data_IF_571822307531
#
_entry.id   IF_571822307531
#
_cell.length_a   1.000
_cell.length_b   1.000
_cell.length_c   1.000
_cell.angle_alpha   90.00
_cell.angle_beta   90.00
_cell.angle_gamma   90.00
#
_symmetry.space_group_name_H-M   'P 1'
#
loop_
_entity.id
_entity.type
_entity.pdbx_description
1 polymer ?
#
# COMPACT_ATOMS: atom_id res chain seq x y z
N UNK A 1 -4.20 9.04 17.88
CA UNK A 1 -3.86 9.00 16.29
C UNK A 1 -2.59 9.24 16.22
N UNK A 2 -1.84 8.53 16.06
CA UNK A 2 -0.51 8.91 15.46
C UNK A 2 0.23 9.95 14.57
N UNK A 3 1.06 10.62 14.89
CA UNK A 3 1.72 11.51 13.90
C UNK A 3 1.68 11.05 12.45
N UNK A 4 0.95 12.06 11.74
CA UNK A 4 0.85 11.63 9.66
C UNK A 4 1.77 13.00 9.48
N UNK A 5 2.36 12.81 8.01
CA UNK A 5 2.58 14.01 7.49
C UNK A 5 2.02 13.92 6.37
N UNK A 6 1.35 15.24 6.22
CA UNK A 6 -0.01 15.74 5.61
C UNK A 6 0.66 16.35 4.37
N UNK A 7 -0.09 16.32 2.98
CA UNK A 7 0.35 17.62 1.74
C UNK A 7 -1.34 17.75 1.68
N UNK A 8 -2.02 19.11 1.94
CA UNK A 8 -3.17 19.66 1.07
C UNK A 8 -2.68 20.49 0.37
N UNK A 9 -3.38 20.56 -1.10
CA UNK A 9 -3.31 20.54 -2.35
C UNK A 9 -4.30 21.44 -2.80
N UNK A 10 -4.75 22.68 -2.93
CA UNK A 10 -5.74 23.53 -3.19
C UNK A 10 -5.91 24.82 -4.03
N UNK A 11 -6.10 25.39 -4.99
CA UNK A 11 -5.77 26.45 -4.80
C UNK A 11 -6.32 27.28 -4.10
N UNK A 12 -7.33 27.52 -3.51
CA UNK A 12 -8.23 27.88 -2.15
C UNK A 12 -7.15 28.40 -1.25
N UNK A 13 -6.65 29.20 -1.12
CA UNK A 13 -5.39 29.84 0.39
C UNK A 13 -5.91 29.91 1.93
N UNK A 14 -7.62 30.11 1.65
CA UNK A 14 -8.54 30.28 2.96
C UNK A 14 -8.40 29.08 3.35
N UNK A 15 -9.30 28.25 2.97
CA UNK A 15 -9.72 26.73 3.05
C UNK A 15 -8.45 25.90 3.50
N UNK A 16 -7.30 25.91 2.33
CA UNK A 16 -5.82 25.54 2.89
C UNK A 16 -5.50 25.42 3.82
N UNK A 17 -5.37 27.18 4.31
CA UNK A 17 -4.76 27.74 5.77
C UNK A 17 -5.31 27.04 6.44
N UNK A 18 -7.07 27.40 6.36
CA UNK A 18 -7.47 26.87 7.74
C UNK A 18 -7.11 25.13 7.82
N UNK A 19 -7.31 24.32 6.99
CA UNK A 19 -7.07 23.02 7.55
C UNK A 19 -6.12 22.45 7.83
N UNK A 20 -4.75 23.32 7.21
CA UNK A 20 -3.55 22.96 7.53
C UNK A 20 -3.18 23.65 9.28
N UNK A 21 -3.98 24.69 9.64
CA UNK A 21 -3.41 24.78 11.18
C UNK A 21 -4.71 24.05 11.77
N UNK A 22 -5.82 23.64 11.46
CA UNK A 22 -6.37 22.92 12.40
C UNK A 22 -5.40 21.25 12.17
N UNK A 23 -5.02 20.78 11.54
CA UNK A 23 -4.30 19.59 11.38
C UNK A 23 -3.26 19.83 11.93
N UNK A 24 -2.39 21.01 12.18
CA UNK A 24 -0.96 21.09 12.84
C UNK A 24 -1.44 20.88 14.33
N UNK A 25 -2.68 21.66 14.72
CA UNK A 25 -2.76 21.37 16.02
C UNK A 25 -3.51 20.27 16.78
N UNK A 26 -3.89 19.61 15.67
CA UNK A 26 -4.20 18.44 16.17
C UNK A 26 -2.81 17.49 16.19
N UNK A 27 -1.41 18.28 15.55
CA UNK A 27 -0.20 17.04 16.20
C UNK A 27 0.18 16.64 14.89
N UNK A 28 -0.23 16.58 13.97
CA UNK A 28 0.70 16.49 12.57
C UNK A 28 1.75 17.22 11.68
N UNK A 29 1.74 17.07 10.77
CA UNK A 29 2.99 17.74 10.19
C UNK A 29 2.22 18.10 8.86
N UNK A 30 1.95 19.38 8.19
CA UNK A 30 1.28 19.80 7.00
C UNK A 30 2.26 20.52 5.98
N UNK A 31 2.32 20.25 4.95
CA UNK A 31 2.20 20.60 3.97
C UNK A 31 1.75 20.94 2.73
N UNK A 32 1.58 22.59 2.10
CA UNK A 32 0.83 22.88 1.42
C UNK A 32 1.18 22.77 -0.29
N UNK A 33 0.30 22.81 -0.91
CA UNK A 33 0.63 23.09 -2.23
C UNK A 33 -0.66 24.22 -3.27
N UNK A 34 -0.67 24.68 -4.08
CA UNK A 34 -1.34 25.62 -4.50
C UNK A 34 -1.57 24.88 -6.01
N UNK A 35 -0.93 24.13 -6.64
CA UNK A 35 -0.60 23.98 -8.03
C UNK A 35 -0.16 23.00 -8.38
N UNK A 36 -0.10 21.73 -9.35
CA UNK A 36 0.01 20.83 -9.46
C UNK A 36 1.87 20.58 -8.80
N UNK A 37 2.50 21.27 -9.80
CA UNK A 37 3.96 21.56 -9.64
C UNK A 37 4.42 21.16 -8.42
N UNK A 38 4.17 22.38 -7.89
CA UNK A 38 4.49 22.21 -6.35
C UNK A 38 4.04 21.21 -5.41
N UNK A 39 2.82 20.34 -5.78
CA UNK A 39 1.99 18.84 -5.27
C UNK A 39 3.20 17.70 -5.37
N UNK A 40 3.95 17.81 -6.78
CA UNK A 40 4.33 16.42 -7.01
C UNK A 40 5.96 16.69 -6.88
N UNK A 41 6.18 17.88 -6.66
CA UNK A 41 7.63 18.13 -6.16
C UNK A 41 7.62 17.68 -4.77
N UNK A 42 6.84 18.01 -3.42
CA UNK A 42 6.33 17.97 -2.31
C UNK A 42 6.23 16.32 -1.87
N UNK A 43 5.37 15.52 -3.13
CA UNK A 43 5.08 14.31 -2.94
C UNK A 43 6.18 13.24 -3.41
N UNK A 44 7.68 14.09 -4.14
CA UNK A 44 8.63 13.58 -4.06
C UNK A 44 9.76 13.43 -3.22
N UNK A 45 9.58 14.83 -2.53
CA UNK A 45 10.73 15.20 -1.54
C UNK A 45 10.60 14.54 -0.16
N UNK A 46 9.64 13.96 0.38
CA UNK A 46 8.82 14.40 1.38
C UNK A 46 8.06 12.89 1.58
N UNK A 47 8.09 12.25 2.70
CA UNK A 47 7.74 11.10 2.97
C UNK A 47 5.95 11.16 3.24
N UNK A 48 4.81 11.65 2.65
CA UNK A 48 3.67 12.15 2.69
C UNK A 48 2.84 10.86 3.03
N UNK A 49 2.08 10.96 4.17
CA UNK A 49 1.41 9.69 4.41
C UNK A 49 0.01 9.83 3.62
N UNK A 50 -0.97 10.85 3.64
CA UNK A 50 -2.28 11.40 2.67
C UNK A 50 -2.06 12.58 2.49
N UNK A 51 -2.76 12.53 1.18
CA UNK A 51 -2.56 14.29 0.37
C UNK A 51 -4.43 14.06 0.56
N UNK A 52 -4.82 15.31 1.24
CA UNK A 52 -5.95 16.34 0.63
C UNK A 52 -5.82 16.91 -0.65
N UNK A 53 -6.33 16.43 -1.79
CA UNK A 53 -6.23 17.39 -2.44
C UNK A 53 -7.95 18.10 -3.35
N UNK A 54 -7.86 19.08 -3.03
CA UNK A 54 -9.25 20.18 -3.62
C UNK A 54 -8.64 20.36 -5.35
N UNK A 55 -9.47 21.78 -5.29
CA UNK A 55 -9.28 22.28 -6.84
C UNK A 55 -8.15 22.64 -6.42
N UNK A 56 -6.90 22.75 -8.13
CA UNK A 56 -6.19 23.01 -8.55
C UNK A 56 -6.41 23.99 -9.75
N UNK A 57 -5.21 24.78 -9.99
CA UNK A 57 -5.56 25.92 -11.10
C UNK A 57 -6.50 25.57 -12.26
N UNK A 58 -6.14 24.64 -12.66
CA UNK A 58 -7.37 24.10 -13.57
C UNK A 58 -8.58 23.33 -13.55
N UNK A 59 -9.77 23.07 -14.12
CA UNK A 59 -10.47 21.92 -13.46
C UNK A 59 -10.30 20.74 -13.54
N UNK A 60 -9.35 20.44 -14.54
CA UNK A 60 -8.91 19.33 -14.98
C UNK A 60 -7.15 18.83 -14.09
N UNK A 61 -7.29 19.58 -13.30
CA UNK A 61 -5.43 19.39 -13.00
C UNK A 61 -5.47 18.54 -11.73
N UNK A 62 -6.52 18.61 -11.05
CA UNK A 62 -6.74 17.71 -9.47
C UNK A 62 -6.68 16.30 -9.88
N UNK A 63 -7.81 15.74 -11.06
CA UNK A 63 -7.96 14.33 -11.79
C UNK A 63 -6.90 13.80 -12.43
N UNK A 64 -6.09 14.49 -13.28
CA UNK A 64 -5.20 14.44 -14.01
C UNK A 64 -3.70 13.63 -12.84
N UNK A 65 -3.33 14.56 -11.83
CA UNK A 65 -2.54 14.69 -10.66
C UNK A 65 -2.32 12.99 -10.37
N UNK A 66 -4.01 13.29 -9.99
CA UNK A 66 -4.24 11.57 -9.30
C UNK A 66 -4.50 10.71 -10.28
N UNK A 67 -4.86 10.99 -11.48
CA UNK A 67 -4.56 9.73 -12.42
C UNK A 67 -2.43 9.20 -12.61
N UNK A 68 -2.09 10.63 -12.81
CA UNK A 68 -0.84 10.17 -12.81
C UNK A 68 0.09 9.57 -11.83
N UNK A 69 -0.47 9.67 -10.71
CA UNK A 69 0.25 9.23 -9.10
C UNK A 69 -0.28 7.97 -9.19
N UNK A 70 -1.37 7.30 -9.41
CA UNK A 70 -2.37 5.85 -9.58
C UNK A 70 -1.10 5.20 -10.55
N UNK A 71 -1.05 5.68 -12.32
CA UNK A 71 -0.43 5.55 -13.11
C UNK A 71 1.18 4.61 -12.62
N UNK A 72 1.91 5.69 -11.72
CA UNK A 72 3.34 5.68 -11.34
C UNK A 72 3.94 5.83 -12.13
N UNK A 73 3.68 7.45 -12.94
CA UNK A 73 4.15 8.55 -13.58
C UNK A 73 5.51 9.03 -13.04
N UNK A 74 5.13 8.81 -11.80
CA UNK A 74 6.36 9.73 -10.73
C UNK A 74 7.34 8.95 -10.45
N UNK A 75 8.25 8.33 -10.33
CA UNK A 75 8.97 7.36 -9.82
C UNK A 75 9.09 7.24 -8.19
N UNK A 76 9.22 8.31 -7.52
CA UNK A 76 9.38 8.78 -5.96
C UNK A 76 7.85 9.37 -5.64
N UNK A 77 6.78 8.75 -6.16
CA UNK A 77 5.77 8.91 -5.62
C UNK A 77 4.71 7.35 -5.54
N UNK A 78 4.56 6.87 -4.49
CA UNK A 78 3.97 5.82 -4.46
C UNK A 78 2.41 5.52 -4.90
N UNK A 79 2.21 4.69 -6.12
CA UNK A 79 0.60 4.93 -6.64
C UNK A 79 -0.43 4.74 -5.31
N UNK A 80 0.07 3.50 -4.22
CA UNK A 80 -1.13 3.39 -3.25
C UNK A 80 -0.96 4.77 -2.73
N UNK A 81 -0.64 6.34 -3.09
CA UNK A 81 -0.81 7.20 -1.53
C UNK A 81 -1.79 7.31 -1.55
N UNK A 82 -2.62 7.35 -0.28
CA UNK A 82 -4.23 7.85 0.10
C UNK A 82 -4.25 9.11 0.06
N UNK A 83 -5.66 9.23 -0.81
CA UNK A 83 -5.56 10.68 -1.36
C UNK A 83 -7.57 10.65 -1.18
N UNK A 84 -7.58 11.67 -0.18
CA UNK A 84 -9.32 11.98 0.59
C UNK A 84 -9.11 13.57 -1.31
N UNK A 85 -10.28 13.70 -1.96
CA UNK A 85 -10.07 14.70 -2.83
C UNK A 85 -11.95 15.77 -1.75
N UNK A 86 -11.12 16.84 -2.16
CA UNK A 86 -12.56 17.64 -1.85
C UNK A 86 -13.27 18.67 -2.43
N UNK A 87 -14.32 18.63 -3.35
CA UNK A 87 -14.75 19.09 -4.03
C UNK A 87 -16.61 19.30 -4.07
N UNK A 88 -16.97 20.04 -4.78
CA UNK A 88 -18.75 19.94 -5.45
C UNK A 88 -19.43 18.85 -4.61
N UNK A 89 -20.47 18.92 -4.47
CA UNK A 89 -21.30 18.39 -3.42
C UNK A 89 -22.47 17.51 -4.60
N UNK A 90 -21.99 17.03 -6.00
CA UNK A 90 -22.76 15.99 -6.85
C UNK A 90 -22.30 15.11 -7.16
N UNK A 91 -23.20 14.36 -8.03
CA UNK A 91 -22.62 12.73 -8.14
C UNK A 91 -21.72 12.64 -9.11
N UNK A 92 -21.74 13.62 -10.19
CA UNK A 92 -21.17 13.40 -11.04
C UNK A 92 -19.36 13.45 -10.88
N UNK A 93 -19.29 14.95 -10.05
CA UNK A 93 -17.92 15.40 -9.02
C UNK A 93 -17.43 14.00 -8.67
N UNK A 94 -18.79 13.43 -7.57
CA UNK A 94 -17.77 12.24 -6.47
C UNK A 94 -17.53 11.18 -7.57
N UNK A 95 -18.36 10.80 -8.64
CA UNK A 95 -18.09 9.82 -9.53
C UNK A 95 -16.88 9.89 -9.92
N UNK A 96 -16.46 11.24 -10.71
CA UNK A 96 -15.01 11.56 -11.21
C UNK A 96 -13.68 11.01 -10.24
N UNK A 97 -13.51 11.73 -9.46
CA UNK A 97 -13.01 11.79 -7.88
C UNK A 97 -12.43 9.95 -7.99
N UNK A 98 -13.67 9.54 -7.90
CA UNK A 98 -13.20 8.01 -7.56
C UNK A 98 -12.55 7.34 -8.78
N UNK A 99 -13.54 7.72 -10.07
CA UNK A 99 -12.68 7.10 -11.09
C UNK A 99 -11.77 7.68 -11.78
N UNK A 100 -11.03 8.56 -11.04
CA UNK A 100 -9.50 9.61 -10.92
C UNK A 100 -8.57 8.33 -9.56
N UNK A 101 -9.19 7.88 -9.29
CA UNK A 101 -8.22 6.68 -8.14
C UNK A 101 -8.42 7.82 -6.63
N UNK A 102 -9.48 8.46 -6.40
CA UNK A 102 -9.75 9.20 -5.00
C UNK A 102 -10.19 8.15 -4.26
N UNK A 103 -9.60 7.53 -2.11
CA UNK A 103 -9.71 7.00 -1.68
C UNK A 103 -11.15 7.16 -1.19
N UNK A 104 -11.41 8.84 -0.88
CA UNK A 104 -12.26 9.20 -0.19
C UNK A 104 -12.97 10.67 -1.40
N UNK A 105 -13.82 10.66 -0.94
CA UNK A 105 -14.38 12.15 -1.89
C UNK A 105 -15.25 12.69 -0.71
N UNK A 106 -14.60 14.10 -0.31
CA UNK A 106 -15.97 15.00 0.93
C UNK A 106 -16.47 16.30 -0.38
N UNK A 107 -17.38 16.83 0.12
CA UNK A 107 -17.63 17.77 -0.26
C UNK A 107 -17.34 19.01 0.34
N UNK A 108 -17.11 20.17 -0.83
CA UNK A 108 -16.13 21.21 -0.04
C UNK A 108 -16.88 22.42 0.94
N UNK A 109 -18.07 21.80 1.59
CA UNK A 109 -18.87 22.55 2.66
C UNK A 109 -18.15 21.39 3.80
N UNK A 110 -17.26 20.80 3.80
CA UNK A 110 -17.14 19.42 5.00
C UNK A 110 -16.44 19.97 5.83
N UNK A 111 -17.02 20.11 7.19
CA UNK A 111 -16.18 20.69 8.09
C UNK A 111 -15.18 20.01 8.83
N UNK A 112 -14.31 21.03 9.31
CA UNK A 112 -12.99 20.00 10.34
C UNK A 112 -13.28 18.45 10.62
N UNK A 113 -14.27 18.21 11.50
CA UNK A 113 -14.83 17.38 12.26
C UNK A 113 -15.00 16.25 11.55
N UNK A 114 -15.52 15.99 10.18
CA UNK A 114 -15.96 15.02 9.08
C UNK A 114 -13.96 14.79 8.53
N UNK A 115 -13.88 15.72 7.80
CA UNK A 115 -11.99 15.43 7.20
C UNK A 115 -11.63 14.70 8.55
N UNK A 116 -11.64 15.18 9.49
CA UNK A 116 -10.54 14.30 10.52
C UNK A 116 -11.03 12.85 11.11
N UNK A 117 -12.32 12.71 11.04
CA UNK A 117 -12.81 11.12 10.91
C UNK A 117 -11.98 10.42 10.01
N UNK A 118 -12.32 10.93 8.40
CA UNK A 118 -12.42 10.32 7.39
C UNK A 118 -10.53 10.11 7.28
N UNK A 119 -9.89 11.71 7.24
CA UNK A 119 -8.25 10.95 7.40
C UNK A 119 -7.68 10.02 8.82
N UNK A 120 -8.78 9.60 9.98
CA UNK A 120 -8.29 8.74 10.30
C UNK A 120 -8.87 7.17 9.65
N UNK A 121 -9.76 7.20 9.37
CA UNK A 121 -9.70 5.99 8.72
C UNK A 121 -9.28 5.71 7.33
N UNK A 122 -8.98 6.44 7.02
CA UNK A 122 -7.98 6.38 5.76
C UNK A 122 -6.58 5.93 6.02
N UNK A 123 -5.71 6.73 6.55
CA UNK A 123 -4.79 6.49 7.59
C UNK A 123 -4.41 5.15 7.89
N UNK A 124 -5.45 4.96 9.64
CA UNK A 124 -5.76 3.50 9.67
C UNK A 124 -5.21 2.15 8.47
N UNK A 125 -6.54 2.81 7.64
CA UNK A 125 -6.21 1.57 6.35
C UNK A 125 -4.37 1.35 5.57
N UNK A 126 -3.80 2.84 5.84
CA UNK A 126 -2.45 3.00 5.16
C UNK A 126 -1.39 1.79 6.53
N UNK A 127 -1.67 2.36 7.38
CA UNK A 127 -1.06 1.36 8.43
C UNK A 127 -0.96 0.05 8.63
N UNK A 128 -3.03 -0.36 8.45
CA UNK A 128 -2.88 -1.92 8.62
C UNK A 128 -2.32 -2.12 6.88
N UNK A 129 -2.50 -1.38 5.74
CA UNK A 129 -1.52 -2.06 4.56
C UNK A 129 -0.30 -1.76 4.95
N UNK A 130 0.28 -0.90 5.55
CA UNK A 130 1.73 -1.00 5.67
C UNK A 130 2.44 -2.20 6.46
N UNK A 131 1.29 -2.47 7.08
CA UNK A 131 1.87 -3.77 8.48
C UNK A 131 1.32 -4.91 6.97
N UNK A 132 0.23 -4.96 6.62
CA UNK A 132 0.04 -5.75 5.43
C UNK A 132 1.31 -5.74 4.22
N UNK A 133 1.99 -4.89 4.11
CA UNK A 133 2.60 -4.69 2.79
C UNK A 133 4.28 -6.04 3.70
N UNK A 134 4.66 -5.78 4.52
CA UNK A 134 5.73 -6.78 5.46
C UNK A 134 5.22 -7.45 6.46
N UNK A 135 5.27 -8.37 5.70
CA UNK A 135 4.83 -10.10 6.47
C UNK A 135 6.08 -10.40 7.22
N UNK A 136 5.95 -10.60 8.43
CA UNK A 136 6.97 -10.82 9.38
C UNK A 136 7.00 -12.29 9.75
N UNK A 137 7.86 -14.03 9.57
CA UNK A 137 7.53 -15.21 10.52
C UNK A 137 8.92 -15.05 10.48
N UNK A 138 9.51 -15.07 11.68
CA UNK A 138 10.49 -15.19 12.24
C UNK A 138 11.74 -13.92 12.03
N UNK A 139 12.41 -14.25 11.23
CA UNK A 139 13.87 -13.88 11.05
C UNK A 139 13.20 -13.36 9.46
N UNK A 140 12.58 -14.26 8.81
CA UNK A 140 11.65 -14.15 7.42
C UNK A 140 10.99 -12.65 7.38
N UNK A 141 11.38 -11.86 6.70
CA UNK A 141 11.03 -10.40 6.55
C UNK A 141 10.68 -10.34 5.06
N UNK A 142 9.03 -10.28 4.71
CA UNK A 142 8.68 -10.23 3.02
C UNK A 142 7.82 -8.80 2.65
N UNK A 143 8.66 -8.19 1.82
CA UNK A 143 8.30 -6.77 1.56
C UNK A 143 7.05 -6.71 0.30
N UNK A 144 5.91 -6.74 0.33
CA UNK A 144 5.05 -7.13 -0.53
C UNK A 144 5.34 -5.70 -1.89
N UNK A 145 5.72 -4.78 -1.29
CA UNK A 145 5.70 -3.40 -1.96
C UNK A 145 6.80 -3.07 -2.97
N UNK A 146 7.97 -3.71 -2.56
CA UNK A 146 9.21 -3.78 -3.31
C UNK A 146 9.53 -4.88 -3.70
N UNK A 147 8.57 -6.10 -3.66
CA UNK A 147 9.04 -7.19 -3.95
C UNK A 147 10.17 -8.18 -3.55
N UNK A 148 10.74 -7.52 -2.31
CA UNK A 148 11.89 -8.02 -1.86
C UNK A 148 11.66 -9.01 -0.98
N UNK A 149 12.85 -10.18 -0.50
CA UNK A 149 12.42 -10.69 0.68
C UNK A 149 14.18 -11.06 1.78
N UNK A 150 14.33 -10.67 2.92
CA UNK A 150 15.03 -11.06 4.01
C UNK A 150 14.91 -11.84 4.55
N UNK A 151 16.03 -12.63 5.50
CA UNK A 151 16.30 -13.40 6.03
C UNK A 151 17.36 -12.56 7.01
N UNK A 152 16.94 -12.39 8.91
CA UNK A 152 18.18 -12.06 9.36
C UNK A 152 18.93 -10.78 8.85
N UNK A 153 17.88 -9.93 7.92
CA UNK A 153 18.75 -8.63 7.51
C UNK A 153 19.71 -8.88 6.33
N UNK A 154 19.32 -9.96 5.90
CA UNK A 154 20.54 -10.55 4.11
C UNK A 154 19.11 -10.93 3.29
N UNK A 155 19.50 -10.07 2.31
CA UNK A 155 18.27 -10.05 0.97
C UNK A 155 19.01 -11.31 0.33
N UNK A 156 17.55 -11.65 0.02
CA UNK A 156 16.78 -13.52 -0.38
C UNK A 156 16.84 -13.01 -1.98
N UNK A 157 17.10 -13.73 -2.97
CA UNK A 157 16.78 -13.62 -4.40
C UNK A 157 16.27 -15.10 -4.61
N UNK A 158 15.05 -14.99 -4.50
CA UNK A 158 13.43 -15.48 -5.35
C UNK A 158 13.11 -14.92 -6.59
N UNK A 159 12.80 -16.40 -7.11
CA UNK A 159 11.95 -15.67 -8.39
C UNK A 159 10.09 -15.05 -8.03
N UNK A 160 9.68 -15.00 -9.25
CA UNK A 160 8.20 -14.14 -8.89
C UNK A 160 7.59 -15.37 -8.06
N UNK A 161 7.55 -16.79 -8.54
CA UNK A 161 6.46 -17.53 -7.68
C UNK A 161 7.01 -18.14 -6.73
N UNK A 162 8.24 -18.04 -6.57
CA UNK A 162 9.12 -18.26 -5.36
C UNK A 162 8.38 -16.98 -3.81
N UNK A 163 8.28 -16.00 -4.41
CA UNK A 163 7.53 -15.11 -3.90
C UNK A 163 6.29 -14.93 -3.61
N UNK A 164 5.54 -15.11 -4.81
CA UNK A 164 4.14 -15.53 -4.31
C UNK A 164 4.16 -16.49 -3.50
N UNK A 165 4.42 -17.50 -3.93
CA UNK A 165 4.64 -18.99 -2.58
C UNK A 165 4.72 -18.21 -1.26
N UNK A 166 5.90 -17.51 -0.94
CA UNK A 166 6.43 -17.31 0.63
C UNK A 166 5.61 -16.18 0.87
N UNK A 167 4.64 -14.98 0.10
CA UNK A 167 4.13 -14.25 0.51
C UNK A 167 2.96 -14.79 1.02
N UNK A 168 2.45 -15.88 0.50
CA UNK A 168 1.05 -16.28 0.74
C UNK A 168 1.42 -17.43 2.07
N UNK A 169 2.07 -18.12 2.11
CA UNK A 169 2.50 -18.71 3.76
C UNK A 169 2.52 -17.20 4.50
N UNK A 170 3.41 -16.38 4.05
CA UNK A 170 3.74 -15.68 5.30
C UNK A 170 2.04 -14.77 5.77
N UNK A 171 1.50 -14.39 4.86
CA UNK A 171 0.11 -13.62 5.27
C UNK A 171 -0.58 -14.51 6.51
N UNK A 172 -0.47 -15.78 6.12
CA UNK A 172 -1.30 -16.67 7.17
C UNK A 172 -0.17 -17.85 7.73
N UNK A 173 0.52 -17.81 8.59
CA UNK A 173 1.40 -18.66 9.26
C UNK A 173 1.10 -19.73 9.89
N UNK A 174 1.83 -20.57 10.15
CA UNK A 174 1.23 -21.96 10.93
C UNK A 174 0.30 -22.94 9.99
N UNK A 175 -0.79 -22.02 9.30
CA UNK A 175 -1.64 -22.46 8.58
C UNK A 175 -1.33 -23.85 6.92
N UNK A 176 -1.71 -24.79 7.18
CA UNK A 176 -1.36 -25.33 5.84
C UNK A 176 -2.21 -25.39 4.53
N UNK A 177 -1.52 -25.17 3.64
CA UNK A 177 -1.85 -25.36 2.45
C UNK A 177 -2.00 -26.24 1.78
N UNK A 178 -3.06 -26.69 0.95
CA UNK A 178 -3.03 -27.79 -0.08
C UNK A 178 -2.05 -27.46 -1.08
N UNK A 179 -1.16 -28.53 -2.06
CA UNK A 179 -1.14 -28.46 -3.23
C UNK A 179 -1.92 -27.78 -4.40
N UNK A 180 -3.30 -28.29 -4.14
CA UNK A 180 -4.38 -27.78 -4.67
C UNK A 180 -4.68 -26.34 -4.69
N UNK A 181 -4.66 -25.58 -3.53
CA UNK A 181 -4.44 -24.55 -3.12
C UNK A 181 -4.19 -23.48 -4.15
N UNK A 182 -2.34 -24.01 -3.64
CA UNK A 182 -1.08 -23.41 -3.92
C UNK A 182 -1.12 -23.45 -5.24
N UNK A 183 -1.71 -24.06 -6.04
CA UNK A 183 -1.37 -24.39 -7.42
C UNK A 183 -2.85 -23.23 -8.07
N UNK A 184 -4.19 -23.18 -7.38
CA UNK A 184 -5.14 -22.30 -8.13
C UNK A 184 -4.38 -20.50 -7.59
N UNK A 185 -4.19 -20.34 -6.10
CA UNK A 185 -4.00 -18.77 -6.17
C UNK A 185 -2.83 -18.66 -6.69
N UNK A 186 -1.83 -19.45 -7.05
CA UNK A 186 -0.26 -18.79 -7.77
C UNK A 186 0.10 -18.73 -8.89
N UNK A 187 -1.02 -19.29 -9.63
CA UNK A 187 -0.66 -20.04 -11.09
C UNK A 187 -2.45 -19.54 -12.20
N UNK A 188 -3.28 -19.41 -11.00
CA UNK A 188 -4.67 -18.67 -11.68
C UNK A 188 -5.14 -19.23 -12.44
N UNK A 189 -4.55 -19.39 -13.48
CA UNK A 189 -5.09 -20.17 -15.00
C UNK A 189 -4.70 -20.76 -15.28
N UNK A 190 -3.47 -21.78 -15.14
CA UNK A 190 -2.59 -22.38 -15.64
C UNK A 190 -3.03 -23.80 -14.81
N UNK A 191 -3.13 -25.10 -15.72
CA UNK A 191 -3.56 -26.33 -14.79
C UNK A 191 -2.08 -26.93 -15.16
N UNK A 192 -1.61 -26.52 -13.61
CA UNK A 192 -0.40 -26.93 -13.40
C UNK A 192 -0.40 -28.74 -11.89
N UNK A 193 0.40 -29.87 -12.45
CA UNK A 193 0.49 -30.34 -11.51
C UNK A 193 1.33 -30.00 -10.06
N UNK A 194 1.18 -31.53 -9.03
CA UNK A 194 1.21 -31.04 -8.06
C UNK A 194 2.87 -31.01 -7.92
N UNK A 195 3.71 -31.74 -8.77
CA UNK A 195 4.80 -31.49 -8.33
C UNK A 195 6.03 -30.42 -9.16
N UNK A 196 4.65 -29.54 -9.80
CA UNK A 196 5.61 -27.92 -10.07
C UNK A 196 5.55 -27.52 -8.86
N UNK A 197 4.56 -27.76 -7.78
CA UNK A 197 4.06 -26.83 -7.07
C UNK A 197 5.42 -27.05 -6.14
N UNK A 198 5.33 -28.34 -5.78
CA UNK A 198 6.67 -28.77 -4.77
C UNK A 198 8.28 -28.68 -5.45
N UNK A 199 8.47 -28.63 -6.88
CA UNK A 199 9.59 -28.03 -6.96
C UNK A 199 9.93 -26.84 -6.88
N UNK A 200 8.91 -25.76 -6.65
CA UNK A 200 9.37 -24.46 -6.12
C UNK A 200 9.39 -24.62 -4.56
N UNK A 201 8.55 -24.81 -4.15
CA UNK A 201 8.66 -24.51 -2.51
C UNK A 201 9.77 -25.27 -2.13
N UNK A 202 10.78 -26.95 -3.20
CA UNK A 202 11.80 -27.15 -2.71
C UNK A 202 12.94 -26.18 -3.03
N UNK A 203 12.61 -25.31 -4.24
CA UNK A 203 14.00 -24.39 -4.26
C UNK A 203 14.03 -23.09 -3.26
N UNK A 204 12.57 -22.51 -3.09
CA UNK A 204 12.24 -22.03 -2.19
C UNK A 204 12.96 -21.98 -0.64
N UNK A 205 12.46 -23.27 0.12
CA UNK A 205 12.96 -23.60 0.88
C UNK A 205 14.64 -23.89 1.33
N UNK A 206 15.23 -24.11 0.02
CA UNK A 206 16.76 -24.36 -0.34
C UNK A 206 17.16 -22.55 -0.03
N UNK A 207 16.97 -21.98 -0.70
CA UNK A 207 17.17 -20.31 -0.70
C UNK A 207 17.05 -19.87 0.83
N UNK A 208 15.93 -19.99 1.43
CA UNK A 208 15.67 -19.83 2.98
C UNK A 208 16.80 -20.48 3.98
N UNK A 209 16.77 -21.92 3.72
CA UNK A 209 18.09 -22.03 4.81
C UNK A 209 19.54 -21.87 4.28
N UNK A 210 19.74 -21.76 2.56
CA UNK A 210 21.05 -21.04 2.50
C UNK A 210 21.13 -19.80 3.27
N UNK A 211 20.44 -18.84 3.35
CA UNK A 211 20.33 -17.40 4.37
C UNK A 211 19.80 -17.55 5.49
N UNK A 212 19.96 -18.85 6.46
CA UNK A 212 20.00 -19.21 7.63
C UNK A 212 18.47 -19.17 8.01
N UNK A 213 17.32 -19.19 7.54
CA UNK A 213 15.93 -19.34 7.71
C UNK A 213 15.71 -21.41 7.99
N UNK A 214 16.25 -22.03 8.86
CA UNK A 214 16.37 -23.49 8.30
C UNK A 214 14.73 -23.84 9.11
N UNK A 215 14.50 -25.34 8.16
CA UNK A 215 13.07 -25.77 8.97
C UNK A 215 12.16 -24.67 9.40
N UNK A 216 11.75 -23.59 8.42
CA UNK A 216 10.87 -22.76 8.43
C UNK A 216 9.16 -23.04 7.12
N UNK A 217 9.75 -24.31 6.26
CA UNK A 217 8.70 -24.28 5.22
C UNK A 217 8.72 -25.72 5.36
N UNK A 218 7.84 -26.27 6.20
CA UNK A 218 7.43 -28.09 6.88
C UNK A 218 6.21 -28.06 5.77
N UNK A 219 6.63 -29.57 5.61
CA UNK A 219 5.29 -30.82 4.85
C UNK A 219 4.67 -31.03 5.76
N UNK A 220 3.63 -31.56 6.07
CA UNK A 220 2.25 -32.00 6.38
C UNK A 220 2.08 -32.73 5.88
N UNK A 221 2.62 -33.37 5.89
CA UNK A 221 2.36 -35.39 4.78
C UNK A 221 0.57 -35.43 4.63
N UNK A 222 0.37 -35.79 3.63
CA UNK A 222 -0.66 -36.14 3.08
C UNK A 222 -2.19 -34.88 3.33
N UNK A 223 -1.22 -33.30 3.90
CA UNK A 223 -1.82 -32.18 3.95
C UNK A 223 -1.94 -31.08 2.77
N UNK A 224 -0.62 -31.09 2.89
CA UNK A 224 0.25 -29.82 2.37
C UNK A 224 1.69 -29.11 3.02
N UNK A 225 1.69 -27.93 2.58
CA UNK A 225 2.69 -27.10 3.42
C UNK A 225 2.34 -25.50 4.10
N UNK A 226 3.15 -25.56 5.00
CA UNK A 226 3.20 -24.56 6.35
C UNK A 226 4.37 -23.71 6.43
N UNK A 227 4.30 -22.07 6.53
CA UNK A 227 5.76 -21.75 6.88
C UNK A 227 5.48 -21.49 8.49
N UNK A 228 6.62 -22.04 9.15
CA UNK A 228 6.36 -21.77 11.07
C UNK A 228 7.29 -20.63 10.95
N UNK A 229 7.64 -19.62 12.49
CA UNK A 229 8.51 -19.27 12.91
C UNK A 229 9.15 -19.97 14.25
N UNK A 230 10.88 -19.90 13.52
CA UNK A 230 11.81 -20.88 14.18
C UNK A 230 12.47 -19.61 15.25
#
# INVERSE_FOLDING_TARGET
MGQLTLLIASVDEDRRGFLAGQLDADGHTVHEADHPAAAVAKLSALAIDVMVLGDLQQPADAPRLLRAVRAGEHPRIHPGLPVITIGAEDELTALRAYESGSDHHLPDDTGYMLLRAVLATVARRTLDDATARHLHVGEIHVDLAALTVTVAGTAVRVSRLEFALLAKFAADPVRVFSKHELARCIWRQQQINGRTVDSHIARLRGRLTQAGAERVLINRWGQGWSLIAT
#
